data_IF_917576273122
#
_entry.id   IF_917576273122
#
_cell.length_a   1.000
_cell.length_b   1.000
_cell.length_c   1.000
_cell.angle_alpha   90.00
_cell.angle_beta   90.00
_cell.angle_gamma   90.00
#
_symmetry.space_group_name_H-M   'P 1'
#
loop_
_entity.id
_entity.type
_entity.pdbx_description
1 polymer ?
#
# COMPACT_ATOMS: atom_id res chain seq x y z
N UNK A 1 -5.26 -3.01 -3.51
CA UNK A 1 -4.70 -2.11 -4.37
C UNK A 1 -5.03 -1.96 -6.09
N UNK A 2 -4.88 -3.45 -6.52
CA UNK A 2 -4.44 -3.85 -7.73
C UNK A 2 -6.55 -3.25 -8.79
N UNK A 3 -7.62 -4.10 -8.25
CA UNK A 3 -9.08 -3.58 -8.27
C UNK A 3 -9.26 -2.08 -8.36
N UNK A 4 -8.57 -1.47 -7.18
CA UNK A 4 -8.98 -0.26 -7.32
C UNK A 4 -8.05 0.86 -8.57
N UNK A 5 -7.07 0.70 -8.86
CA UNK A 5 -6.09 0.63 -9.98
C UNK A 5 -6.81 0.68 -11.26
N UNK A 6 -7.88 -0.99 -11.55
CA UNK A 6 -8.72 -1.00 -12.94
C UNK A 6 -10.05 -0.39 -12.42
N UNK A 7 -10.62 -0.06 -11.56
CA UNK A 7 -11.38 0.68 -11.09
C UNK A 7 -11.47 2.34 -11.71
N UNK A 8 -9.89 2.93 -11.36
CA UNK A 8 -9.96 4.15 -11.91
C UNK A 8 -9.21 4.73 -13.27
N UNK A 9 -9.15 3.31 -14.09
CA UNK A 9 -8.61 2.95 -15.07
C UNK A 9 -10.34 3.08 -16.19
N UNK A 10 -11.28 2.50 -15.14
CA UNK A 10 -12.49 2.54 -16.11
C UNK A 10 -13.20 4.02 -16.23
N UNK A 11 -13.05 4.46 -14.67
CA UNK A 11 -13.15 6.01 -14.43
C UNK A 11 -13.05 7.05 -15.68
N UNK A 12 -11.61 6.44 -15.96
CA UNK A 12 -11.15 7.35 -17.10
C UNK A 12 -11.71 7.37 -18.35
N UNK A 13 -11.50 5.82 -18.83
CA UNK A 13 -12.27 5.10 -20.00
C UNK A 13 -14.16 5.68 -19.96
N UNK A 14 -14.83 5.76 -18.75
CA UNK A 14 -16.05 6.26 -18.87
C UNK A 14 -16.02 8.01 -18.77
N UNK A 15 -15.06 8.85 -18.53
CA UNK A 15 -14.34 9.97 -19.09
C UNK A 15 -14.77 10.18 -20.05
N UNK A 16 -13.97 9.88 -20.65
CA UNK A 16 -13.99 10.15 -22.43
C UNK A 16 -15.21 9.81 -23.22
N UNK A 17 -16.04 9.09 -22.88
CA UNK A 17 -17.47 8.82 -23.07
C UNK A 17 -18.35 10.02 -22.92
N UNK A 18 -18.00 11.36 -22.73
CA UNK A 18 -17.71 12.71 -22.97
C UNK A 18 -17.67 13.64 -24.09
N UNK A 19 -16.81 12.85 -25.21
CA UNK A 19 -16.06 13.26 -26.32
C UNK A 19 -17.42 12.72 -26.84
N UNK A 20 -18.16 11.47 -26.90
CA UNK A 20 -18.91 11.21 -28.57
C UNK A 20 -20.57 11.70 -27.61
N UNK A 21 -21.27 11.09 -28.73
CA UNK A 21 -22.61 11.94 -28.54
C UNK A 21 -23.55 10.66 -27.49
N UNK A 22 -24.26 11.10 -26.80
CA UNK A 22 -25.60 10.48 -26.14
C UNK A 22 -26.58 10.20 -27.18
N UNK A 23 -27.28 9.27 -27.49
CA UNK A 23 -28.44 9.00 -27.92
C UNK A 23 -29.64 8.27 -26.94
N UNK A 24 -30.85 9.11 -26.56
CA UNK A 24 -31.43 8.40 -25.83
C UNK A 24 -33.11 8.22 -26.47
N UNK A 25 -33.91 7.00 -25.99
CA UNK A 25 -35.12 6.38 -26.48
C UNK A 25 -36.26 6.83 -25.28
N UNK A 26 -37.13 7.76 -25.64
CA UNK A 26 -38.22 7.56 -24.67
C UNK A 26 -39.16 7.54 -25.81
N UNK A 27 -40.27 6.97 -24.50
CA UNK A 27 -41.55 6.38 -24.43
C UNK A 27 -42.74 6.58 -23.47
N UNK A 28 -43.84 6.74 -24.13
CA UNK A 28 -44.77 7.26 -23.23
C UNK A 28 -46.47 7.00 -23.37
N UNK A 29 -47.00 6.22 -22.68
CA UNK A 29 -48.48 6.19 -22.89
C UNK A 29 -49.28 7.25 -22.00
N UNK A 30 -50.31 7.76 -21.80
CA UNK A 30 -51.07 8.29 -20.16
C UNK A 30 -52.44 8.78 -20.95
N UNK A 31 -52.77 8.92 -20.01
CA UNK A 31 -53.93 10.10 -19.60
C UNK A 31 -53.86 11.85 -19.45
N UNK A 32 -54.08 12.45 -20.67
CA UNK A 32 -54.33 13.95 -20.58
C UNK A 32 -55.92 14.31 -20.50
N UNK A 33 -55.83 15.49 -19.58
CA UNK A 33 -56.88 16.63 -19.63
C UNK A 33 -56.59 17.74 -19.64
N UNK A 34 -56.56 18.69 -20.69
CA UNK A 34 -56.54 19.67 -21.23
C UNK A 34 -57.57 20.77 -20.82
N UNK A 35 -57.45 21.58 -20.02
CA UNK A 35 -58.66 22.61 -19.95
C UNK A 35 -58.31 24.23 -20.35
N UNK A 36 -58.28 24.26 -21.39
CA UNK A 36 -57.91 25.57 -22.11
C UNK A 36 -58.78 25.88 -22.90
N UNK A 37 -58.78 27.85 -23.05
CA UNK A 37 -59.20 28.62 -23.96
C UNK A 37 -59.63 27.25 -25.51
N UNK A 38 -59.01 27.22 -26.03
CA UNK A 38 -59.46 26.46 -27.38
C UNK A 38 -59.80 25.37 -27.40
N UNK A 39 -59.67 24.32 -25.98
CA UNK A 39 -60.66 23.32 -25.64
C UNK A 39 -62.49 23.40 -25.15
N UNK A 40 -62.54 24.86 -24.44
CA UNK A 40 -63.52 25.11 -24.38
C UNK A 40 -64.56 26.28 -25.25
N UNK A 41 -63.68 26.30 -26.02
CA UNK A 41 -64.29 26.67 -27.60
C UNK A 41 -64.87 26.05 -28.65
N UNK A 42 -64.13 24.85 -28.51
CA UNK A 42 -64.03 23.84 -29.53
C UNK A 42 -65.63 23.11 -29.52
N UNK A 43 -65.77 23.26 -28.00
CA UNK A 43 -66.82 21.94 -27.89
C UNK A 43 -66.87 20.33 -28.02
N UNK A 44 -67.97 20.03 -27.18
CA UNK A 44 -67.68 18.74 -27.07
C UNK A 44 -67.86 17.75 -28.41
N UNK A 45 -68.16 18.20 -29.87
CA UNK A 45 -68.12 17.71 -31.28
C UNK A 45 -66.72 17.91 -32.06
N UNK A 46 -66.33 18.66 -31.46
CA UNK A 46 -64.51 18.74 -32.52
C UNK A 46 -63.80 17.79 -32.79
N UNK A 47 -63.88 17.29 -34.08
CA UNK A 47 -63.11 16.32 -35.04
C UNK A 47 -61.71 16.75 -34.47
N UNK A 48 -61.12 17.75 -34.12
CA UNK A 48 -60.02 18.06 -33.92
C UNK A 48 -59.01 18.48 -32.78
N UNK A 49 -60.23 18.75 -31.62
CA UNK A 49 -59.83 18.96 -30.42
C UNK A 49 -60.62 18.42 -30.01
N UNK A 50 -59.99 18.06 -28.55
CA UNK A 50 -60.55 17.06 -27.01
C UNK A 50 -59.78 17.60 -25.74
N UNK A 51 -60.76 17.53 -24.69
CA UNK A 51 -60.70 17.98 -23.35
C UNK A 51 -59.42 16.98 -22.77
N UNK A 52 -59.75 15.60 -23.10
CA UNK A 52 -59.34 14.56 -22.66
C UNK A 52 -59.12 13.59 -23.59
N UNK A 53 -57.72 13.12 -23.51
CA UNK A 53 -57.05 11.72 -24.77
C UNK A 53 -56.55 10.92 -24.08
N UNK A 54 -56.16 9.79 -25.19
CA UNK A 54 -54.57 9.27 -24.48
C UNK A 54 -54.14 9.71 -25.50
N UNK A 55 -52.94 9.97 -24.41
CA UNK A 55 -51.59 10.88 -25.17
C UNK A 55 -50.65 9.58 -25.45
N UNK A 56 -49.42 9.42 -26.59
CA UNK A 56 -48.97 8.33 -26.71
C UNK A 56 -47.72 9.38 -27.12
N UNK A 57 -46.45 8.74 -26.97
CA UNK A 57 -45.24 9.63 -27.07
C UNK A 57 -43.82 8.74 -27.63
N UNK A 58 -43.65 8.70 -28.94
CA UNK A 58 -42.03 8.00 -28.72
C UNK A 58 -41.54 9.01 -29.30
N UNK A 59 -39.70 8.95 -28.70
CA UNK A 59 -38.87 9.77 -29.50
C UNK A 59 -37.63 9.26 -29.38
N UNK A 60 -36.79 9.80 -30.20
CA UNK A 60 -35.27 9.51 -30.18
C UNK A 60 -34.52 11.07 -30.53
N UNK A 61 -33.25 10.88 -29.41
CA UNK A 61 -32.48 12.26 -29.41
C UNK A 61 -31.25 12.11 -29.33
N UNK A 62 -30.60 12.85 -30.74
CA UNK A 62 -28.72 12.76 -30.34
C UNK A 62 -28.46 13.92 -29.98
N UNK A 63 -27.79 14.13 -28.85
CA UNK A 63 -26.60 15.23 -28.76
C UNK A 63 -25.14 15.08 -28.58
N UNK A 64 -24.47 15.40 -29.08
CA UNK A 64 -23.44 15.72 -29.30
C UNK A 64 -23.03 17.36 -28.54
N UNK A 65 -21.68 17.10 -27.68
CA UNK A 65 -21.30 18.08 -27.14
C UNK A 65 -20.46 18.81 -28.49
N UNK A 66 -20.07 20.12 -28.38
CA UNK A 66 -19.13 20.59 -29.48
C UNK A 66 -18.44 21.25 -28.49
N UNK A 67 -19.19 22.45 -27.69
CA UNK A 67 -17.96 23.09 -26.60
C UNK A 67 -18.87 22.96 -24.81
N UNK A 68 -18.01 22.70 -23.93
CA UNK A 68 -18.36 22.56 -22.68
C UNK A 68 -17.38 23.34 -21.83
N UNK A 69 -17.03 24.46 -22.48
CA UNK A 69 -15.94 25.19 -21.35
C UNK A 69 -15.11 24.43 -20.88
N UNK A 70 -14.04 23.16 -21.53
CA UNK A 70 -13.45 22.44 -21.18
C UNK A 70 -13.47 21.51 -19.93
N UNK A 71 -14.89 20.97 -19.67
CA UNK A 71 -15.19 20.35 -18.98
C UNK A 71 -14.77 18.55 -18.91
N UNK A 72 -15.20 18.43 -20.05
CA UNK A 72 -15.14 16.74 -20.46
C UNK A 72 -13.46 16.98 -20.66
N UNK A 73 -12.77 17.57 -21.35
CA UNK A 73 -11.16 17.12 -21.36
C UNK A 73 -10.31 17.72 -20.10
N UNK A 74 -10.61 18.43 -19.27
CA UNK A 74 -10.66 18.56 -17.78
C UNK A 74 -10.56 17.50 -17.03
N UNK A 75 -11.77 16.70 -16.96
CA UNK A 75 -12.43 15.68 -16.79
C UNK A 75 -11.49 14.32 -16.97
N UNK A 76 -11.65 14.11 -18.61
CA UNK A 76 -10.50 13.31 -18.96
C UNK A 76 -8.63 13.48 -18.50
N UNK A 77 -8.55 14.88 -18.30
CA UNK A 77 -7.34 14.65 -17.85
C UNK A 77 -6.84 14.33 -16.43
N UNK A 78 -8.13 15.19 -15.41
CA UNK A 78 -8.51 14.34 -14.09
C UNK A 78 -8.22 13.10 -14.12
N UNK A 79 -9.06 12.43 -14.38
CA UNK A 79 -9.42 11.17 -14.15
C UNK A 79 -7.92 10.06 -15.04
N UNK A 80 -7.35 10.43 -15.81
CA UNK A 80 -5.95 9.63 -16.30
C UNK A 80 -4.69 10.12 -14.87
N UNK A 81 -4.86 11.50 -14.71
CA UNK A 81 -4.29 11.86 -13.47
C UNK A 81 -4.18 10.98 -12.55
N UNK A 82 -5.92 10.51 -11.84
CA UNK A 82 -6.30 9.88 -10.87
C UNK A 82 -5.67 8.45 -10.87
N UNK A 83 -6.14 7.97 -12.40
CA UNK A 83 -5.10 6.66 -12.60
C UNK A 83 -4.01 5.97 -12.67
N UNK A 84 -3.03 6.96 -12.68
CA UNK A 84 -1.62 7.06 -12.20
C UNK A 84 -1.20 7.04 -11.30
N UNK A 85 -1.72 7.68 -10.26
CA UNK A 85 -1.61 8.32 -8.87
C UNK A 85 -2.36 6.96 -8.47
N UNK A 86 -3.22 6.27 -8.76
CA UNK A 86 -2.97 4.92 -8.04
C UNK A 86 -2.65 3.64 -8.43
N UNK A 87 -1.89 3.61 -9.52
CA UNK A 87 -0.79 2.65 -10.13
C UNK A 87 0.13 2.82 -9.23
N UNK A 88 1.05 4.19 -8.99
CA UNK A 88 2.20 4.20 -8.63
C UNK A 88 2.01 3.60 -6.77
N UNK A 89 0.53 4.51 -6.24
CA UNK A 89 0.37 3.74 -5.10
C UNK A 89 0.25 2.22 -4.91
N UNK A 90 -0.34 1.84 -5.68
CA UNK A 90 -0.04 0.59 -5.70
C UNK A 90 0.95 -0.43 -5.87
N UNK A 91 2.04 0.33 -6.92
CA UNK A 91 3.76 0.13 -6.91
C UNK A 91 4.19 0.02 -5.62
N UNK A 92 4.17 1.15 -4.67
CA UNK A 92 4.23 1.11 -3.32
C UNK A 92 3.70 0.52 -2.26
N UNK A 93 2.62 0.08 -2.25
CA UNK A 93 2.17 -1.16 -1.41
C UNK A 93 2.96 -2.51 -1.52
N UNK A 94 3.13 -2.87 -2.73
CA UNK A 94 3.89 -3.83 -3.30
C UNK A 94 5.21 -3.51 -2.62
N UNK A 95 6.07 -2.92 -3.51
CA UNK A 95 7.08 -2.55 -2.33
C UNK A 95 7.56 -2.29 -0.73
N UNK A 96 5.97 -2.07 0.13
CA UNK A 96 6.20 -2.51 1.58
C UNK A 96 5.94 -4.00 1.72
N UNK A 97 5.13 -4.43 0.56
CA UNK A 97 4.57 -5.90 1.59
C UNK A 97 5.82 -6.53 0.90
N UNK A 98 6.58 -6.49 -0.12
CA UNK A 98 7.55 -7.27 -0.49
C UNK A 98 8.67 -7.32 1.03
N UNK A 99 8.78 -5.43 1.38
CA UNK A 99 9.63 -5.50 2.75
C UNK A 99 9.30 -5.83 3.98
N UNK A 100 7.44 -6.49 4.20
CA UNK A 100 7.12 -7.18 5.16
C UNK A 100 7.29 -8.75 4.99
N UNK A 101 6.90 -9.13 3.76
CA UNK A 101 7.89 -10.98 3.36
C UNK A 101 9.15 -11.13 3.64
N UNK A 102 10.07 -10.02 3.55
CA UNK A 102 11.45 -10.04 4.14
C UNK A 102 11.59 -9.93 5.47
N UNK A 103 10.76 -9.23 6.35
CA UNK A 103 10.76 -9.20 7.59
C UNK A 103 10.16 -10.69 8.49
N UNK A 104 9.32 -10.78 7.87
CA UNK A 104 8.78 -12.38 8.34
C UNK A 104 9.96 -13.20 8.32
N UNK A 105 10.36 -13.13 7.10
CA UNK A 105 11.09 -14.36 6.52
C UNK A 105 12.88 -14.52 7.54
N UNK A 106 13.46 -13.24 7.61
CA UNK A 106 14.37 -12.96 8.11
C UNK A 106 14.09 -13.09 9.75
N UNK A 107 12.90 -12.97 10.20
CA UNK A 107 12.49 -13.78 11.78
C UNK A 107 12.32 -14.86 12.12
N UNK A 108 11.67 -15.15 10.91
CA UNK A 108 11.85 -16.81 10.98
C UNK A 108 13.11 -17.75 11.09
N UNK A 109 14.16 -17.00 10.45
CA UNK A 109 15.43 -17.55 10.15
C UNK A 109 15.44 -17.34 12.06
N UNK A 110 15.79 -15.98 12.08
CA UNK A 110 16.23 -15.77 13.34
C UNK A 110 16.25 -16.30 14.59
N UNK A 111 15.00 -16.32 14.90
CA UNK A 111 13.85 -17.87 15.65
C UNK A 111 14.57 -18.83 15.60
N UNK A 112 14.82 -19.53 14.34
CA UNK A 112 14.86 -20.96 14.05
C UNK A 112 16.79 -21.21 14.60
N UNK A 113 17.41 -20.19 14.51
CA UNK A 113 18.80 -20.26 15.25
C UNK A 113 18.69 -19.84 16.53
N UNK A 114 18.17 -18.56 17.06
CA UNK A 114 17.89 -18.77 18.87
C UNK A 114 17.63 -20.06 19.47
N UNK A 115 16.78 -20.63 18.79
CA UNK A 115 15.83 -22.22 19.54
C UNK A 115 17.15 -23.07 19.16
N UNK A 116 17.78 -22.98 18.09
CA UNK A 116 18.78 -24.36 18.28
C UNK A 116 19.82 -23.52 19.10
N UNK A 117 20.45 -22.44 19.34
CA UNK A 117 21.11 -21.85 20.08
C UNK A 117 20.94 -22.07 21.56
N UNK A 118 20.08 -22.25 22.01
CA UNK A 118 18.92 -22.34 23.20
C UNK A 118 18.86 -24.39 23.87
N UNK A 119 18.71 -25.11 22.53
CA UNK A 119 19.13 -26.01 23.07
C UNK A 119 20.27 -26.51 23.14
N UNK A 120 21.35 -25.87 22.47
CA UNK A 120 22.54 -26.23 22.51
C UNK A 120 23.30 -26.28 24.33
N UNK A 121 22.51 -24.66 24.32
CA UNK A 121 22.44 -24.52 26.12
C UNK A 121 22.40 -25.43 26.87
N UNK A 122 21.01 -25.64 26.77
CA UNK A 122 19.99 -26.20 27.64
C UNK A 122 21.22 -28.15 27.67
N UNK A 123 21.68 -28.61 26.61
CA UNK A 123 22.71 -30.11 26.53
C UNK A 123 23.94 -29.67 26.75
N UNK A 124 24.52 -28.28 27.18
CA UNK A 124 25.69 -28.41 27.88
C UNK A 124 25.32 -28.23 29.03
N UNK A 125 24.20 -27.61 29.60
CA UNK A 125 24.16 -27.72 31.02
C UNK A 125 23.47 -28.84 31.69
N UNK A 126 23.04 -29.67 30.70
CA UNK A 126 22.22 -30.65 31.73
C UNK A 126 24.37 -32.22 31.91
N UNK A 127 24.73 -31.42 30.74
CA UNK A 127 25.88 -32.31 30.43
C UNK A 127 27.28 -32.34 32.18
N UNK A 128 26.68 -30.61 32.39
CA UNK A 128 27.89 -30.08 33.60
C UNK A 128 27.12 -30.45 34.74
N UNK A 129 25.68 -30.88 34.65
CA UNK A 129 25.04 -31.39 35.85
C UNK A 129 25.81 -32.66 36.00
N UNK A 130 25.63 -33.79 34.69
CA UNK A 130 26.02 -34.73 35.40
C UNK A 130 27.37 -35.00 35.35
N UNK A 131 28.49 -34.24 35.25
CA UNK A 131 29.55 -34.40 35.51
C UNK A 131 29.66 -34.11 37.48
N UNK A 132 28.80 -32.90 37.38
CA UNK A 132 29.04 -32.45 38.44
C UNK A 132 28.26 -33.89 39.82
N UNK A 133 27.07 -34.12 39.60
CA UNK A 133 26.50 -35.37 40.10
C UNK A 133 27.67 -36.49 40.29
N UNK A 134 28.12 -36.59 39.10
CA UNK A 134 29.03 -37.88 39.64
C UNK A 134 30.26 -37.60 40.73
N UNK A 135 30.80 -36.18 40.39
CA UNK A 135 32.13 -35.82 41.10
C UNK A 135 31.11 -36.39 43.29
N UNK A 136 29.55 -35.28 43.16
CA UNK A 136 29.34 -35.66 44.18
C UNK A 136 28.98 -36.69 44.95
N UNK A 137 28.46 -37.96 43.95
CA UNK A 137 28.60 -39.08 45.05
C UNK A 137 29.45 -40.12 44.49
N UNK A 138 30.87 -39.65 44.92
CA UNK A 138 32.65 -39.89 44.51
C UNK A 138 32.43 -39.23 45.78
N UNK A 139 32.12 -38.34 46.55
CA UNK A 139 32.50 -37.49 47.70
C UNK A 139 33.35 -36.39 47.22
N UNK A 140 33.67 -36.02 46.13
CA UNK A 140 34.31 -34.95 45.68
C UNK A 140 33.98 -33.80 45.04
N UNK A 141 32.69 -33.16 45.30
CA UNK A 141 31.66 -32.84 44.95
C UNK A 141 30.84 -31.90 46.01
N UNK A 142 30.72 -30.74 45.81
CA UNK A 142 29.92 -30.19 47.00
C UNK A 142 28.27 -29.86 46.75
N UNK A 143 27.45 -30.31 48.04
CA UNK A 143 26.20 -30.18 47.67
C UNK A 143 25.23 -28.76 46.84
N UNK A 144 26.17 -27.45 47.30
CA UNK A 144 26.23 -26.00 46.92
C UNK A 144 26.19 -26.55 45.55
N UNK A 145 27.42 -27.06 44.85
CA UNK A 145 27.80 -26.92 43.50
C UNK A 145 26.52 -27.90 42.92
N UNK A 146 25.89 -28.52 43.45
CA UNK A 146 24.85 -29.18 42.91
C UNK A 146 23.66 -28.73 42.42
N UNK A 147 22.71 -27.78 43.59
CA UNK A 147 21.95 -27.14 43.89
C UNK A 147 21.86 -25.94 42.89
N UNK A 148 23.00 -25.58 42.90
CA UNK A 148 23.47 -24.33 42.00
C UNK A 148 23.80 -24.92 40.74
N UNK A 149 24.03 -26.12 40.04
CA UNK A 149 23.59 -26.19 38.66
C UNK A 149 22.41 -26.54 37.92
N UNK A 150 21.67 -27.58 38.99
CA UNK A 150 20.49 -27.51 39.12
C UNK A 150 19.52 -26.29 38.66
N UNK A 151 19.82 -25.31 39.68
CA UNK A 151 19.13 -24.39 39.26
C UNK A 151 19.55 -23.70 37.50
N UNK A 152 20.53 -23.50 37.25
CA UNK A 152 20.89 -22.98 36.13
C UNK A 152 20.28 -24.04 34.62
N UNK A 153 20.11 -25.49 35.10
CA UNK A 153 19.51 -26.21 34.05
C UNK A 153 18.13 -25.87 33.90
N UNK A 154 17.45 -25.70 35.00
CA UNK A 154 15.89 -25.06 35.09
C UNK A 154 16.00 -24.10 34.32
N UNK A 155 16.43 -22.94 34.24
CA UNK A 155 16.75 -21.75 33.70
C UNK A 155 17.01 -21.77 32.18
N UNK A 156 17.86 -22.76 31.62
CA UNK A 156 17.89 -23.11 30.80
C UNK A 156 16.80 -23.94 29.88
N UNK A 157 16.25 -25.09 30.55
CA UNK A 157 14.77 -25.09 30.27
C UNK A 157 13.63 -23.78 30.17
N UNK A 158 13.59 -22.96 31.34
CA UNK A 158 12.80 -22.09 30.66
C UNK A 158 13.22 -21.35 29.39
N UNK A 159 14.57 -20.90 29.13
CA UNK A 159 15.09 -20.45 27.78
C UNK A 159 14.38 -20.87 26.86
N UNK A 160 14.80 -22.33 27.16
CA UNK A 160 14.18 -23.37 25.66
C UNK A 160 12.88 -22.86 25.04
N UNK A 161 12.26 -22.84 26.14
CA UNK A 161 10.06 -23.06 26.01
C UNK A 161 9.78 -21.44 25.82
N UNK A 162 10.89 -20.64 26.07
CA UNK A 162 10.12 -19.52 25.62
C UNK A 162 10.79 -19.26 24.54
N UNK A 163 12.38 -19.53 23.55
CA UNK A 163 12.82 -19.71 22.23
C UNK A 163 11.53 -20.42 21.33
N UNK A 164 11.31 -21.51 21.88
CA UNK A 164 10.37 -22.33 21.23
C UNK A 164 8.86 -21.88 21.08
N UNK A 165 8.56 -20.95 22.09
CA UNK A 165 7.37 -20.17 21.68
C UNK A 165 7.39 -19.25 20.26
N UNK A 166 8.68 -18.35 20.60
CA UNK A 166 8.96 -17.27 19.85
C UNK A 166 8.69 -17.89 18.44
N UNK A 167 9.50 -18.93 18.17
CA UNK A 167 9.80 -19.81 16.88
C UNK A 167 8.43 -19.75 16.27
N UNK A 168 7.46 -20.78 17.42
CA UNK A 168 5.83 -20.52 16.36
C UNK A 168 4.76 -19.11 16.56
N UNK A 169 5.16 -18.67 17.01
CA UNK A 169 4.88 -16.89 16.79
C UNK A 169 4.98 -16.93 15.85
N UNK A 170 6.61 -17.14 15.15
CA UNK A 170 7.12 -16.31 14.06
C UNK A 170 6.66 -17.28 12.93
N UNK A 171 6.82 -18.50 12.65
CA UNK A 171 5.75 -19.78 11.99
C UNK A 171 4.45 -19.26 11.89
N UNK A 172 3.66 -18.53 12.80
CA UNK A 172 2.61 -18.23 12.54
C UNK A 172 2.42 -16.95 11.33
N UNK A 173 3.16 -16.05 12.16
CA UNK A 173 3.31 -14.64 10.99
C UNK A 173 3.82 -14.52 9.99
N UNK A 174 4.54 -15.75 9.63
CA UNK A 174 4.87 -16.03 8.20
C UNK A 174 4.31 -16.77 7.18
N UNK A 175 3.44 -17.72 7.54
CA UNK A 175 1.76 -18.14 7.13
C UNK A 175 1.02 -17.11 6.94
N UNK A 176 0.79 -16.46 7.90
CA UNK A 176 -0.10 -15.06 7.61
C UNK A 176 0.43 -14.46 6.37
N UNK A 177 1.65 -13.87 6.40
CA UNK A 177 1.96 -13.16 5.64
C UNK A 177 2.55 -13.69 4.42
N UNK A 178 2.69 -14.76 4.28
CA UNK A 178 3.22 -15.23 2.60
C UNK A 178 2.41 -16.74 2.57
N UNK A 179 1.52 -17.18 3.24
CA UNK A 179 0.34 -17.70 3.48
C UNK A 179 0.67 -19.20 2.69
N UNK A 180 1.69 -19.76 3.20
CA UNK A 180 2.54 -20.76 2.77
C UNK A 180 3.17 -21.62 4.03
N UNK A 181 3.20 -22.67 4.66
CA UNK A 181 4.31 -23.04 5.72
C UNK A 181 6.17 -22.74 5.29
N UNK A 182 6.62 -22.61 6.60
CA UNK A 182 8.17 -22.12 5.65
C UNK A 182 8.84 -23.76 5.68
N UNK A 183 9.73 -23.70 4.93
CA UNK A 183 10.39 -24.99 4.60
C UNK A 183 11.78 -24.85 3.67
N UNK A 184 12.81 -25.29 4.79
CA UNK A 184 14.29 -25.49 3.65
C UNK A 184 14.60 -23.98 3.90
N UNK A 185 14.35 -23.24 4.40
CA UNK A 185 14.27 -21.76 4.13
C UNK A 185 16.25 -21.78 4.47
N UNK A 186 16.30 -20.89 3.98
CA UNK A 186 17.77 -20.04 3.51
C UNK A 186 17.79 -18.71 3.88
N UNK A 187 19.46 -18.50 4.50
CA UNK A 187 19.65 -17.24 4.65
C UNK A 187 19.84 -16.27 3.35
N UNK A 188 19.05 -14.96 2.73
CA UNK A 188 19.29 -15.09 2.01
C UNK A 188 20.29 -13.87 1.98
N UNK A 189 20.94 -13.66 0.90
CA UNK A 189 22.51 -12.51 0.31
C UNK A 189 21.30 -11.24 -0.33
N UNK A 190 20.87 -10.39 -0.18
CA UNK A 190 20.36 -9.02 -0.43
C UNK A 190 21.68 -8.35 -1.66
N UNK A 191 20.86 -8.05 -2.97
CA UNK A 191 22.15 -8.22 -3.98
C UNK A 191 22.99 -6.91 -3.36
N UNK A 192 24.00 -6.47 -3.18
CA UNK A 192 24.97 -5.54 -2.74
C UNK A 192 25.20 -4.59 -4.03
N UNK A 193 24.86 -5.18 -5.26
CA UNK A 193 25.43 -3.98 -6.68
C UNK A 193 24.05 -2.82 -6.48
N UNK A 194 22.81 -3.04 -6.45
CA UNK A 194 21.34 -2.52 -5.95
C UNK A 194 21.75 -1.56 -5.11
N UNK A 195 22.39 -1.95 -4.07
CA UNK A 195 22.48 -0.37 -2.71
C UNK A 195 23.28 0.84 -3.04
N UNK A 196 22.43 1.46 -2.92
CA UNK A 196 23.15 3.13 -2.94
C UNK A 196 24.37 2.77 -1.78
N UNK A 197 25.96 3.52 -2.45
CA UNK A 197 26.76 3.41 -2.28
C UNK A 197 27.13 4.79 -0.64
N UNK A 198 26.50 5.66 -1.18
CA UNK A 198 26.56 6.50 0.14
C UNK A 198 25.19 7.18 0.54
N UNK A 199 24.73 7.76 1.52
CA UNK A 199 23.54 8.34 1.79
C UNK A 199 23.21 9.37 1.07
N UNK A 200 24.02 9.90 0.00
CA UNK A 200 23.73 11.02 -0.73
C UNK A 200 22.68 10.61 -2.46
N UNK A 201 23.82 9.60 -2.56
CA UNK A 201 22.94 8.48 -3.31
C UNK A 201 21.80 7.83 -3.17
N UNK A 202 20.99 7.39 -1.98
CA UNK A 202 20.48 6.92 -1.32
C UNK A 202 19.05 8.05 -1.51
N UNK A 203 19.49 9.09 -0.84
CA UNK A 203 18.65 10.51 -0.91
C UNK A 203 18.32 10.99 -2.55
N UNK A 204 18.97 10.74 -3.17
CA UNK A 204 18.75 11.10 -4.44
C UNK A 204 18.10 10.38 -5.73
N UNK A 205 18.71 8.84 -5.01
CA UNK A 205 17.41 7.63 -5.93
C UNK A 205 15.89 7.66 -5.53
N UNK A 206 16.07 7.90 -3.88
CA UNK A 206 14.65 8.20 -3.20
C UNK A 206 13.32 8.98 -3.52
N UNK A 207 14.50 10.59 -3.38
CA UNK A 207 13.38 12.02 -3.72
C UNK A 207 13.53 11.56 -5.90
N UNK A 208 13.66 11.12 -6.28
CA UNK A 208 13.83 10.73 -8.15
C UNK A 208 12.44 9.84 -8.44
N UNK A 209 12.67 8.40 -7.63
CA UNK A 209 11.80 7.31 -8.10
C UNK A 209 11.14 6.56 -7.18
N UNK A 210 11.05 7.34 -5.80
CA UNK A 210 10.21 6.29 -5.00
C UNK A 210 8.61 6.70 -5.27
N UNK A 211 8.22 5.61 -5.83
CA UNK A 211 6.77 5.11 -5.41
C UNK A 211 5.56 6.25 -5.51
N UNK A 212 5.60 6.74 -4.18
CA UNK A 212 5.05 7.44 -3.14
C UNK A 212 4.98 8.90 -3.84
N UNK A 213 6.15 9.43 -4.01
CA UNK A 213 6.76 10.80 -4.45
C UNK A 213 5.79 10.60 -5.80
N UNK A 214 6.05 9.72 -6.76
CA UNK A 214 5.40 9.84 -7.91
C UNK A 214 4.24 9.48 -7.71
N UNK A 215 3.04 8.91 -7.42
CA UNK A 215 2.01 9.12 -7.14
C UNK A 215 1.52 10.67 -6.69
N UNK A 216 1.87 11.05 -5.12
CA UNK A 216 1.84 12.63 -4.98
C UNK A 216 1.87 13.43 -6.11
N UNK A 217 2.70 13.39 -7.02
CA UNK A 217 2.98 14.05 -7.76
C UNK A 217 1.67 14.38 -9.21
N UNK A 218 1.11 12.47 -9.24
CA UNK A 218 -0.19 12.74 -10.13
C UNK A 218 -1.50 13.25 -9.35
N UNK A 219 -1.14 13.50 -8.01
CA UNK A 219 -2.66 14.01 -7.27
C UNK A 219 -2.42 15.23 -7.43
N UNK A 220 -0.71 16.00 -7.44
CA UNK A 220 -1.16 17.34 -7.86
C UNK A 220 -1.88 17.57 -8.82
N UNK A 221 -1.41 16.67 -10.46
CA UNK A 221 -2.06 16.67 -11.66
C UNK A 221 -3.36 16.87 -11.71
N UNK A 222 -4.01 15.75 -11.04
CA UNK A 222 -5.57 15.49 -10.34
C UNK A 222 -6.41 16.63 -10.24
N UNK A 223 -5.53 17.22 -9.26
CA UNK A 223 -6.31 18.56 -8.17
C UNK A 223 -6.05 19.77 -9.12
N UNK A 224 -5.13 20.07 -10.19
CA UNK A 224 -4.89 20.87 -11.13
C UNK A 224 -5.95 20.72 -12.53
N UNK A 225 -6.16 19.77 -12.77
CA UNK A 225 -7.43 19.26 -14.21
C UNK A 225 -8.69 19.42 -12.78
N UNK A 226 -8.73 19.01 -11.57
CA UNK A 226 -9.89 19.60 -10.66
C UNK A 226 -10.26 20.90 -11.08
N UNK A 227 -9.10 21.74 -10.82
CA UNK A 227 -9.33 23.06 -10.81
C UNK A 227 -9.36 23.78 -11.70
N UNK A 228 -9.14 23.09 -13.25
CA UNK A 228 -9.70 24.26 -14.24
C UNK A 228 -10.78 23.49 -15.09
N UNK A 229 -11.49 22.19 -14.33
CA UNK A 229 -12.77 22.09 -14.91
C UNK A 229 -13.71 22.62 -13.68
N UNK A 230 -13.32 23.29 -13.03
CA UNK A 230 -14.06 23.97 -12.39
C UNK A 230 -14.79 25.43 -12.81
N UNK A 231 -13.62 26.11 -13.68
CA UNK A 231 -13.89 27.10 -14.59
C UNK A 231 -14.86 26.89 -15.52
N UNK A 232 -15.14 25.46 -15.83
CA UNK A 232 -16.05 25.64 -16.87
C UNK A 232 -17.39 26.67 -16.93
N UNK A 233 -17.81 26.62 -15.82
CA UNK A 233 -19.27 27.50 -15.73
C UNK A 233 -19.07 28.54 -15.86
N UNK A 234 -18.00 29.07 -16.21
CA UNK A 234 -17.50 30.75 -16.92
C UNK A 234 -17.31 30.98 -18.33
N UNK A 235 -17.76 29.96 -19.30
CA UNK A 235 -17.76 29.77 -20.63
C UNK A 235 -19.61 29.28 -21.19
N UNK A 236 -19.83 29.07 -22.11
CA UNK A 236 -20.58 29.16 -23.03
C UNK A 236 -20.61 27.40 -23.24
N UNK A 237 -21.89 26.69 -23.36
CA UNK A 237 -22.05 25.18 -23.44
C UNK A 237 -22.53 25.23 -24.96
N UNK A 238 -21.98 24.70 -25.58
CA UNK A 238 -22.61 24.56 -27.44
C UNK A 238 -22.40 22.77 -27.40
N UNK A 239 -23.80 22.39 -27.89
CA UNK A 239 -23.68 20.90 -28.24
C UNK A 239 -24.90 21.41 -29.88
N UNK A 240 -24.66 20.17 -30.59
CA UNK A 240 -25.90 19.90 -31.36
C UNK A 240 -26.69 18.48 -31.31
N UNK A 241 -28.00 19.17 -31.33
CA UNK A 241 -28.98 18.33 -31.08
C UNK A 241 -30.23 17.58 -31.83
N UNK A 242 -30.23 16.45 -32.28
CA UNK A 242 -31.59 16.07 -33.33
C UNK A 242 -32.53 15.29 -32.69
N UNK A 243 -33.71 16.00 -32.58
CA UNK A 243 -34.80 15.01 -31.79
C UNK A 243 -35.54 14.77 -32.75
N UNK A 244 -35.93 13.42 -33.15
CA UNK A 244 -37.08 13.02 -33.79
C UNK A 244 -37.79 12.21 -32.86
N UNK A 245 -39.21 12.99 -32.47
CA UNK A 245 -40.54 12.70 -31.84
C UNK A 245 -41.91 12.34 -32.95
N UNK A 246 -42.39 11.41 -32.45
CA UNK A 246 -43.85 10.50 -32.81
C UNK A 246 -44.67 10.70 -31.99
N UNK A 247 -45.85 11.64 -31.76
CA UNK A 247 -47.04 11.92 -30.93
C UNK A 247 -47.90 11.41 -31.60
N UNK A 248 -49.10 11.17 -30.73
CA UNK A 248 -50.43 10.89 -31.11
C UNK A 248 -51.07 11.45 -29.94
N UNK A 249 -52.15 12.36 -30.51
CA UNK A 249 -53.35 13.02 -29.15
C UNK A 249 -52.61 13.80 -27.77
N UNK A 250 -51.58 14.77 -28.36
CA UNK A 250 -50.93 15.65 -27.37
C UNK A 250 -51.69 16.68 -27.32
N UNK A 251 -51.53 17.63 -25.90
CA UNK A 251 -51.81 18.91 -26.02
C UNK A 251 -53.04 19.07 -26.51
N UNK A 252 -54.44 18.36 -26.12
CA UNK A 252 -55.63 18.38 -26.72
C UNK A 252 -55.96 18.31 -28.17
N UNK A 253 -54.86 18.08 -28.91
CA UNK A 253 -55.43 18.12 -30.70
C UNK A 253 -54.99 16.39 -30.99
N UNK A 254 -56.07 15.93 -31.61
CA UNK A 254 -56.28 14.58 -31.82
C UNK A 254 -55.41 14.26 -33.16
N UNK A 255 -54.77 13.06 -33.17
CA UNK A 255 -53.93 13.00 -34.23
C UNK A 255 -52.71 12.67 -33.84
N UNK A 256 -51.80 12.34 -35.23
CA UNK A 256 -50.56 12.50 -35.12
C UNK A 256 -49.62 13.69 -35.17
N UNK A 257 -48.85 13.47 -34.58
CA UNK A 257 -47.92 14.97 -34.62
C UNK A 257 -46.74 14.64 -34.41
N UNK A 258 -45.55 14.71 -35.58
CA UNK A 258 -44.55 14.11 -35.71
C UNK A 258 -43.62 15.18 -35.95
N UNK A 259 -42.58 15.48 -35.62
CA UNK A 259 -41.49 16.71 -35.51
C UNK A 259 -39.86 15.88 -35.63
N UNK A 260 -39.36 16.54 -36.38
CA UNK A 260 -37.87 16.56 -36.45
C UNK A 260 -37.27 17.52 -36.36
N UNK A 261 -36.38 17.94 -35.50
CA UNK A 261 -35.36 19.12 -34.97
C UNK A 261 -34.11 18.53 -34.93
N UNK A 262 -33.23 19.34 -35.79
CA UNK A 262 -31.86 19.76 -35.56
C UNK A 262 -30.96 20.70 -35.42
N UNK A 263 -30.73 21.21 -34.68
CA UNK A 263 -30.18 22.14 -34.01
C UNK A 263 -28.60 22.33 -33.23
N UNK A 264 -27.85 23.83 -33.51
CA UNK A 264 -27.02 24.06 -32.85
C UNK A 264 -27.20 25.08 -31.57
N UNK A 265 -27.20 24.40 -30.55
CA UNK A 265 -28.13 25.05 -28.95
C UNK A 265 -26.71 25.72 -28.43
N UNK A 266 -26.89 26.87 -28.26
CA UNK A 266 -25.73 27.58 -27.16
C UNK A 266 -26.57 27.52 -25.54
N UNK A 267 -25.74 27.31 -24.33
CA UNK A 267 -26.76 27.97 -23.24
C UNK A 267 -25.56 28.54 -22.50
N UNK A 268 -25.36 29.64 -22.00
CA UNK A 268 -24.95 30.62 -21.46
C UNK A 268 -25.02 31.05 -19.78
N UNK A 269 -24.98 30.74 -18.43
CA UNK A 269 -25.52 30.90 -17.38
C UNK A 269 -24.77 32.24 -17.33
N UNK A 270 -25.35 33.62 -17.32
CA UNK A 270 -24.50 34.68 -16.85
C UNK A 270 -24.85 34.59 -15.38
N UNK A 271 -25.23 34.40 -14.45
CA UNK A 271 -25.34 34.42 -13.22
C UNK A 271 -25.90 33.30 -12.66
N UNK A 272 -24.77 32.58 -12.04
CA UNK A 272 -25.44 31.21 -10.58
C UNK A 272 -25.39 31.68 -9.30
N UNK A 273 -25.64 33.19 -8.35
CA UNK A 273 -25.50 33.37 -6.97
C UNK A 273 -23.98 33.80 -6.39
N UNK A 274 -23.03 33.71 -7.55
CA UNK A 274 -21.55 33.37 -7.27
C UNK A 274 -20.89 31.60 -7.17
N UNK A 275 -21.47 30.56 -6.88
CA UNK A 275 -21.38 29.64 -7.05
C UNK A 275 -20.10 28.83 -7.70
N UNK A 276 -20.18 29.39 -9.37
CA UNK A 276 -19.12 29.13 -9.92
C UNK A 276 -17.49 29.90 -9.36
N UNK A 277 -17.78 31.15 -8.95
CA UNK A 277 -16.48 31.65 -7.91
C UNK A 277 -15.93 31.30 -6.89
N UNK A 278 -17.47 30.66 -6.16
CA UNK A 278 -16.67 29.92 -4.74
C UNK A 278 -15.97 28.26 -5.22
N UNK A 279 -16.93 27.42 -6.23
CA UNK A 279 -15.88 26.61 -6.57
C UNK A 279 -14.71 26.84 -7.02
N UNK A 280 -14.30 27.54 -7.65
CA UNK A 280 -13.29 27.93 -8.61
C UNK A 280 -12.22 28.21 -7.32
N UNK A 281 -12.93 28.50 -6.34
CA UNK A 281 -11.72 29.30 -5.41
C UNK A 281 -11.84 27.88 -3.93
N UNK A 282 -12.72 27.27 -4.18
CA UNK A 282 -12.62 25.85 -3.53
C UNK A 282 -11.39 25.17 -3.96
N UNK A 283 -11.58 24.93 -5.61
CA UNK A 283 -10.68 24.03 -6.07
C UNK A 283 -9.38 24.46 -5.90
N UNK A 284 -9.52 25.47 -6.24
CA UNK A 284 -7.89 26.03 -6.04
C UNK A 284 -7.13 25.55 -4.86
N UNK A 285 -7.69 25.69 -3.81
CA UNK A 285 -7.51 25.45 -2.09
C UNK A 285 -6.86 24.11 -2.36
N UNK A 286 -7.86 23.90 -2.84
CA UNK A 286 -7.59 21.92 -2.85
C UNK A 286 -6.02 21.52 -3.98
N UNK A 287 -6.01 22.20 -4.96
CA UNK A 287 -4.44 22.04 -5.79
C UNK A 287 -3.76 22.71 -4.78
N UNK A 288 -3.75 23.55 -4.03
CA UNK A 288 -2.56 24.18 -3.26
C UNK A 288 -2.33 23.11 -1.68
N UNK A 289 -3.67 22.40 -1.26
CA UNK A 289 -3.59 21.20 -0.40
C UNK A 289 -2.47 19.93 -0.82
N UNK A 290 -2.89 19.74 -2.41
CA UNK A 290 -2.17 18.66 -2.92
C UNK A 290 -0.64 18.76 -2.75
N UNK A 291 -0.42 20.30 -3.12
CA UNK A 291 1.19 20.69 -3.07
C UNK A 291 1.66 20.57 -1.93
N UNK A 292 1.39 20.97 -0.57
CA UNK A 292 1.39 20.54 0.60
C UNK A 292 1.55 19.14 1.01
N UNK A 293 0.78 18.49 1.03
CA UNK A 293 0.88 16.76 1.20
C UNK A 293 1.68 16.48 0.05
N UNK A 294 2.35 16.69 -1.14
CA UNK A 294 3.35 16.26 -1.58
C UNK A 294 5.00 16.33 -0.72
N UNK A 295 4.83 18.03 -0.46
CA UNK A 295 6.01 18.18 0.29
C UNK A 295 6.17 17.40 1.40
N UNK A 296 4.88 17.32 2.01
CA UNK A 296 5.05 16.48 3.27
C UNK A 296 5.62 14.76 2.92
N UNK A 297 5.09 13.98 2.12
CA UNK A 297 5.58 12.99 1.57
C UNK A 297 6.82 13.10 1.72
N UNK A 298 7.63 14.39 0.68
CA UNK A 298 9.11 14.10 0.41
C UNK A 298 9.94 14.29 1.63
N UNK A 299 9.13 15.17 2.59
CA UNK A 299 10.05 14.97 4.10
C UNK A 299 9.68 13.44 4.43
N UNK A 300 8.75 12.94 4.46
CA UNK A 300 8.70 11.52 4.63
C UNK A 300 9.60 10.05 4.25
N UNK A 301 9.81 10.89 3.11
CA UNK A 301 10.40 9.90 2.23
C UNK A 301 12.06 10.00 2.76
N UNK A 302 12.16 11.19 3.11
CA UNK A 302 13.81 12.15 3.03
C UNK A 302 13.94 11.08 4.17
N UNK A 303 13.51 11.28 5.45
CA UNK A 303 13.68 11.31 7.00
C UNK A 303 13.70 9.39 7.17
N UNK A 304 13.02 8.61 6.51
CA UNK A 304 12.78 7.33 6.36
C UNK A 304 14.43 6.38 5.60
N UNK A 305 14.59 7.39 4.70
CA UNK A 305 15.60 7.01 3.87
C UNK A 305 17.05 7.30 5.13
N UNK A 306 17.05 8.27 5.62
CA UNK A 306 18.09 8.65 6.50
C UNK A 306 18.08 7.80 7.83
N UNK A 307 16.74 7.11 8.14
CA UNK A 307 16.73 5.91 9.50
C UNK A 307 17.08 4.92 9.00
N UNK A 308 16.67 4.59 7.65
CA UNK A 308 17.67 3.23 6.60
C UNK A 308 18.38 3.31 6.89
N UNK A 309 19.15 4.47 6.68
CA UNK A 309 21.19 4.59 6.14
C UNK A 309 21.65 4.48 7.72
N UNK A 310 21.36 5.31 8.96
CA UNK A 310 21.74 5.37 10.09
C UNK A 310 21.63 3.74 10.40
N UNK A 311 20.53 3.26 10.75
CA UNK A 311 20.10 2.02 10.95
C UNK A 311 21.34 0.83 10.09
N UNK A 312 21.52 0.68 9.18
CA UNK A 312 22.36 0.06 8.44
C UNK A 312 23.89 0.21 9.06
N UNK A 313 24.20 1.31 9.18
CA UNK A 313 25.43 1.80 9.82
C UNK A 313 26.08 1.87 11.19
N UNK A 314 24.99 1.56 11.27
CA UNK A 314 25.18 1.12 12.86
C UNK A 314 25.27 0.14 13.83
N UNK A 315 24.15 -0.78 12.76
CA UNK A 315 24.25 -2.39 12.96
C UNK A 315 25.61 -2.95 12.28
N UNK A 316 25.85 -2.53 11.30
CA UNK A 316 27.14 -2.78 10.85
C UNK A 316 28.84 -2.58 11.98
N UNK A 317 28.80 -1.29 12.27
CA UNK A 317 29.40 -1.30 13.36
C UNK A 317 29.31 -2.47 14.68
N UNK A 318 27.56 -2.51 15.03
CA UNK A 318 27.61 -3.49 15.93
C UNK A 318 27.89 -4.85 16.34
N UNK A 319 28.16 -5.03 14.88
CA UNK A 319 28.42 -6.80 14.42
C UNK A 319 29.68 -7.16 14.63
N UNK A 320 30.64 -6.16 14.69
CA UNK A 320 32.15 -6.48 14.36
C UNK A 320 32.20 -6.08 15.97
N UNK A 321 31.98 -5.48 16.63
CA UNK A 321 32.05 -5.93 18.27
C UNK A 321 31.37 -6.75 18.76
N UNK A 322 30.02 -7.50 18.32
CA UNK A 322 29.33 -8.16 18.93
C UNK A 322 29.93 -10.24 18.49
N UNK A 323 30.53 -9.57 16.95
CA UNK A 323 31.45 -11.07 16.75
C UNK A 323 32.59 -10.95 17.64
N UNK A 324 33.68 -9.58 17.92
CA UNK A 324 34.82 -9.87 18.72
C UNK A 324 34.03 -10.56 20.04
N UNK A 325 33.21 -10.01 21.12
CA UNK A 325 32.68 -10.46 22.20
C UNK A 325 32.42 -12.16 22.29
N UNK A 326 31.81 -12.78 20.96
CA UNK A 326 31.14 -13.78 20.78
C UNK A 326 32.93 -14.83 20.67
N UNK A 327 33.72 -14.16 19.73
CA UNK A 327 35.08 -15.39 20.00
C UNK A 327 36.25 -15.16 21.39
N UNK A 328 35.92 -13.67 22.14
CA UNK A 328 36.33 -13.97 23.13
C UNK A 328 35.74 -14.96 24.32
N UNK A 329 34.30 -14.09 24.56
CA UNK A 329 33.54 -15.30 25.12
C UNK A 329 33.93 -16.54 25.74
N UNK A 330 33.64 -17.34 23.79
CA UNK A 330 33.80 -18.42 23.88
C UNK A 330 35.43 -18.83 23.71
N UNK A 331 36.71 -18.12 23.74
CA UNK A 331 38.37 -18.81 24.50
C UNK A 331 38.00 -19.12 26.10
N UNK A 332 37.21 -17.74 26.54
CA UNK A 332 37.06 -18.16 28.28
C UNK A 332 36.06 -18.52 28.37
N UNK A 333 35.43 -19.19 27.83
CA UNK A 333 34.53 -20.73 28.36
C UNK A 333 35.51 -21.92 28.25
N UNK A 334 36.64 -22.08 27.28
CA UNK A 334 37.12 -23.11 26.62
C UNK A 334 38.58 -22.98 28.04
N UNK A 335 38.97 -22.34 28.13
CA UNK A 335 40.21 -21.77 29.34
C UNK A 335 39.49 -21.99 31.10
N UNK A 336 38.33 -21.38 30.78
CA UNK A 336 37.82 -22.07 32.53
C UNK A 336 36.95 -23.30 32.59
N UNK A 337 36.78 -23.82 31.71
CA UNK A 337 36.56 -25.50 31.56
C UNK A 337 37.79 -26.63 31.69
N UNK A 338 38.68 -26.06 31.65
CA UNK A 338 40.49 -26.59 31.44
C UNK A 338 40.69 -26.23 32.53
N UNK A 339 40.33 -25.04 33.63
CA UNK A 339 41.11 -24.47 34.76
C UNK A 339 40.22 -25.40 36.06
N UNK A 340 38.82 -25.04 35.38
CA UNK A 340 37.75 -26.14 36.95
C UNK A 340 38.22 -27.68 36.78
N UNK A 341 38.67 -28.33 35.74
CA UNK A 341 39.01 -29.60 35.91
C UNK A 341 40.02 -29.69 36.28
N UNK A 342 41.25 -28.85 36.30
CA UNK A 342 42.44 -28.81 37.41
C UNK A 342 42.29 -28.61 38.47
N UNK A 343 41.31 -28.30 39.32
CA UNK A 343 40.65 -27.49 40.45
C UNK A 343 40.90 -26.26 40.73
N UNK A 344 41.30 -25.71 39.63
CA UNK A 344 41.86 -24.04 39.70
C UNK A 344 40.63 -22.94 39.89
N UNK A 345 39.20 -23.09 39.34
CA UNK A 345 38.22 -21.96 39.45
C UNK A 345 37.06 -23.23 40.23
N UNK A 346 36.15 -22.09 40.30
CA UNK A 346 34.89 -22.55 40.37
C UNK A 346 33.96 -23.06 39.92
N UNK A 347 33.12 -24.16 39.88
CA UNK A 347 31.80 -24.22 39.00
C UNK A 347 31.03 -23.05 38.57
N UNK A 348 30.69 -22.18 39.82
CA UNK A 348 30.18 -20.61 39.14
C UNK A 348 31.26 -19.64 38.48
N UNK A 349 32.43 -20.02 38.24
CA UNK A 349 33.03 -18.98 37.09
C UNK A 349 32.68 -19.73 35.88
N UNK A 350 32.74 -21.14 35.81
CA UNK A 350 31.92 -21.80 34.51
C UNK A 350 30.87 -21.27 33.77
N UNK A 351 29.84 -21.42 35.32
CA UNK A 351 28.36 -21.50 34.55
C UNK A 351 28.39 -19.82 34.37
N UNK A 352 28.68 -19.07 34.58
CA UNK A 352 28.83 -17.76 34.70
C UNK A 352 29.42 -17.34 33.02
N UNK A 353 30.45 -17.73 32.91
CA UNK A 353 31.70 -17.56 31.26
C UNK A 353 30.50 -18.38 30.21
N UNK A 354 29.81 -19.89 30.77
CA UNK A 354 28.56 -19.86 29.64
C UNK A 354 27.58 -19.10 29.62
N UNK A 355 27.14 -18.78 30.18
CA UNK A 355 25.64 -17.67 30.12
C UNK A 355 26.53 -16.57 29.51
N UNK A 356 27.46 -16.06 29.86
CA UNK A 356 27.70 -14.74 28.53
C UNK A 356 28.11 -15.35 27.44
N UNK A 357 28.45 -16.28 27.13
CA UNK A 357 28.90 -16.50 25.68
C UNK A 357 27.64 -17.25 24.93
N UNK A 358 26.33 -17.21 25.70
CA UNK A 358 24.84 -17.78 25.14
C UNK A 358 24.33 -16.16 25.15
N UNK A 359 24.44 -15.74 26.02
CA UNK A 359 23.67 -14.04 25.26
C UNK A 359 24.63 -13.44 24.52
N UNK A 360 26.42 -13.71 24.22
CA UNK A 360 26.63 -13.01 23.52
C UNK A 360 26.32 -13.52 22.38
N UNK A 361 26.26 -14.91 21.58
CA UNK A 361 25.70 -15.74 20.39
C UNK A 361 24.29 -15.00 20.14
N UNK A 362 23.53 -14.86 21.24
CA UNK A 362 22.36 -14.52 21.03
C UNK A 362 22.18 -13.13 20.54
N UNK A 363 23.26 -12.17 20.81
CA UNK A 363 22.69 -10.81 20.29
C UNK A 363 23.36 -10.56 19.32
N UNK A 364 24.54 -11.48 18.67
CA UNK A 364 25.20 -11.90 17.12
C UNK A 364 24.20 -11.84 16.16
N UNK A 365 23.46 -13.02 17.07
CA UNK A 365 22.55 -13.89 15.71
C UNK A 365 21.73 -12.66 15.33
N UNK A 366 21.05 -11.99 16.25
CA UNK A 366 20.23 -10.65 16.59
C UNK A 366 20.51 -9.52 15.18
N UNK A 367 21.83 -9.41 15.70
CA UNK A 367 22.17 -7.44 15.09
C UNK A 367 22.54 -8.32 13.80
N UNK A 368 22.80 -9.93 13.20
CA UNK A 368 23.18 -10.11 11.86
C UNK A 368 21.71 -10.28 11.00
N UNK A 369 20.54 -10.63 11.53
CA UNK A 369 19.55 -10.97 11.03
C UNK A 369 18.97 -9.10 10.61
N UNK A 370 19.09 -8.44 11.83
CA UNK A 370 18.79 -7.11 11.53
C UNK A 370 19.49 -5.95 11.01
N UNK A 371 20.47 -6.74 10.54
CA UNK A 371 21.72 -6.13 9.34
C UNK A 371 21.33 -6.35 8.42
N UNK A 372 21.17 -7.68 7.69
CA UNK A 372 20.24 -8.08 6.54
C UNK A 372 18.70 -7.18 6.61
N UNK A 373 17.91 -7.06 7.57
CA UNK A 373 16.78 -6.25 7.45
C UNK A 373 16.68 -5.15 7.16
N UNK A 374 18.04 -4.09 7.39
CA UNK A 374 18.52 -2.78 7.28
C UNK A 374 18.79 -2.48 5.70
N UNK A 375 19.05 -3.30 4.94
CA UNK A 375 19.88 -3.06 3.66
C UNK A 375 18.60 -3.51 2.64
N UNK A 376 17.20 -4.57 2.99
CA UNK A 376 16.00 -4.89 2.62
C UNK A 376 15.49 -3.35 3.43
N UNK A 377 15.41 -2.81 3.69
CA UNK A 377 14.85 -0.97 4.16
C UNK A 377 15.41 -0.08 3.62
N UNK A 378 16.75 0.11 3.42
CA UNK A 378 17.73 0.71 2.18
C UNK A 378 17.02 0.70 0.77
N UNK A 379 16.72 -0.76 0.17
CA UNK A 379 16.16 -0.60 -1.13
C UNK A 379 14.90 -0.43 -1.46
N UNK A 380 13.89 -0.59 -0.08
CA UNK A 380 12.22 -0.19 0.14
C UNK A 380 12.34 1.09 0.12
N UNK A 381 13.08 2.01 0.87
CA UNK A 381 13.02 3.53 0.84
C UNK A 381 13.86 4.22 -0.40
N UNK A 382 14.39 3.59 -1.36
CA UNK A 382 14.80 4.08 -2.42
C UNK A 382 14.00 3.39 -3.92
N UNK A 383 13.29 2.62 -3.32
CA UNK A 383 11.30 2.32 -4.20
C UNK A 383 12.51 1.17 -5.16
N UNK A 384 13.50 0.76 -4.84
CA UNK A 384 13.92 -0.18 -5.78
C UNK A 384 14.39 -1.85 -5.11
N UNK A 385 12.65 -2.19 -4.14
CA UNK A 385 12.97 -3.45 -3.47
C UNK A 385 12.50 -4.98 -4.45
N UNK A 386 11.45 -4.56 -5.21
CA UNK A 386 11.16 -5.68 -5.86
C UNK A 386 12.15 -5.86 -7.31
N UNK A 387 12.99 -4.76 -8.06
CA UNK A 387 13.65 -5.06 -8.46
C UNK A 387 14.88 -5.83 -7.88
N UNK A 388 15.00 -5.22 -6.76
CA UNK A 388 16.13 -6.24 -5.98
C UNK A 388 15.87 -7.83 -5.74
N UNK A 389 14.38 -7.84 -5.77
CA UNK A 389 14.28 -9.28 -5.10
C UNK A 389 13.86 -9.93 -6.57
N UNK A 390 14.25 -9.64 -7.42
CA UNK A 390 14.01 -9.96 -8.92
C UNK A 390 12.28 -10.13 -9.18
N UNK A 391 11.09 -9.68 -8.64
CA UNK A 391 9.62 -9.50 -8.17
C UNK A 391 9.80 -8.71 -10.65
N UNK A 392 9.01 -9.52 -11.05
CA UNK A 392 8.49 -9.32 -12.22
C UNK A 392 6.97 -8.44 -12.27
N UNK A 393 7.02 -7.30 -12.77
CA UNK A 393 6.06 -6.67 -12.74
C UNK A 393 4.86 -7.05 -13.55
N UNK A 394 3.70 -7.64 -13.09
CA UNK A 394 2.89 -7.71 -14.20
C UNK A 394 2.66 -6.60 -15.41
N UNK A 395 2.62 -7.01 -17.13
CA UNK A 395 1.95 -6.02 -17.75
C UNK A 395 1.12 -5.08 -17.39
N UNK A 396 -0.09 -5.88 -16.54
CA UNK A 396 -1.06 -4.74 -16.33
C UNK A 396 -0.67 -3.77 -15.28
N UNK A 397 0.68 -4.14 -14.52
CA UNK A 397 1.01 -2.46 -13.67
C UNK A 397 1.92 -1.26 -14.65
N UNK A 398 2.09 -1.82 -15.64
CA UNK A 398 2.51 -0.80 -16.19
C UNK A 398 1.46 0.03 -16.94
N UNK A 399 2.49 2.01 -17.17
CA UNK A 399 1.30 2.38 -17.94
C UNK A 399 0.84 1.91 -19.20
N UNK A 400 -0.55 2.38 -19.51
CA UNK A 400 -1.12 2.11 -20.46
C UNK A 400 -0.55 3.25 -21.51
N UNK A 401 0.12 2.86 -22.24
CA UNK A 401 0.79 4.23 -23.28
C UNK A 401 -0.22 4.18 -24.48
N UNK A 402 -1.51 3.84 -24.53
CA UNK A 402 -2.55 4.30 -25.58
C UNK A 402 -3.31 5.47 -25.47
#
# INVERSE_FOLDING_TARGET
AFDLYQARLYQHDGAKGGYYPTIDLRGGVGYEKTDSPSTRAAGANSQTIDDSMTRKEAGISLRQMLFDGFDVSSNVARTDAAAQAQRLAMISEAENTALRVAEVYLNMLRQQEILELSKQNLETHEQIRSDIQKRTDSGLGSTADQTQIDGRVARAYSNQAAAENNYRDAESEFIRVVNEVPKDLVQPAPNSQLLPATLEDALKTATEVHPTLLSSLQDIEEAKYQHEGSKSGFYPNVAFEVDQNWNEDIDAVKGRNDDLTAMVRMRYNLFRGGSDLAESKATSALYSQAKDIHLNAFRQVEEGTRLAWNAKESLAKQKVFLKEHVDASYDTVQAYKKQFGLGQRTLLDVLNTENELFEARRSYITAEYDSLLADYRILNATGGLLNAMNVQQPADWQANNN
#
